data_IF_483129110304
#
_entry.id   IF_483129110304
#
_cell.length_a   1.000
_cell.length_b   1.000
_cell.length_c   1.000
_cell.angle_alpha   90.00
_cell.angle_beta   90.00
_cell.angle_gamma   90.00
#
_symmetry.space_group_name_H-M   'P 1'
#
loop_
_entity.id
_entity.type
_entity.pdbx_description
1 polymer ?
#
# COMPACT_ATOMS: atom_id res chain seq x y z
N UNK A 1 -2.47 -20.57 -10.17
CA UNK A 1 -3.21 -20.84 -8.90
C UNK A 1 -3.16 -22.32 -8.25
N UNK A 2 -2.44 -23.38 -9.31
CA UNK A 2 -2.22 -24.91 -8.50
C UNK A 2 -1.19 -24.81 -7.94
N UNK A 3 0.20 -24.80 -8.43
CA UNK A 3 1.28 -24.34 -7.29
C UNK A 3 1.18 -23.26 -5.78
N UNK A 4 0.64 -22.59 -6.30
CA UNK A 4 0.40 -21.43 -5.02
C UNK A 4 -0.24 -22.07 -3.97
N UNK A 5 -1.66 -23.19 -4.37
CA UNK A 5 -2.49 -23.59 -4.06
C UNK A 5 -1.32 -24.62 -2.97
N UNK A 6 -0.92 -25.15 -3.77
CA UNK A 6 0.13 -26.33 -2.78
C UNK A 6 1.50 -26.42 -2.15
N UNK A 7 1.61 -24.74 -2.24
CA UNK A 7 2.68 -23.80 -1.70
C UNK A 7 1.66 -23.25 -0.34
N UNK A 8 0.64 -22.86 -0.36
CA UNK A 8 -0.45 -22.23 0.85
C UNK A 8 -0.30 -20.99 0.79
N UNK A 9 0.16 -20.29 -0.19
CA UNK A 9 -0.41 -18.67 -0.30
C UNK A 9 -1.87 -18.72 -1.15
N UNK A 10 -2.39 -19.78 -1.38
CA UNK A 10 -3.84 -19.23 -1.39
C UNK A 10 -4.72 -20.23 -0.96
N UNK A 11 -6.06 -20.56 -0.31
CA UNK A 11 -6.45 -21.51 0.29
C UNK A 11 -7.74 -21.21 -0.99
N UNK A 12 -8.82 -22.74 -1.60
CA UNK A 12 -9.20 -22.69 -2.00
C UNK A 12 -10.56 -22.63 -1.12
N UNK A 13 -11.37 -22.27 -1.68
CA UNK A 13 -12.73 -22.08 -1.00
C UNK A 13 -14.08 -23.22 -1.75
N UNK A 14 -14.95 -24.09 -0.88
CA UNK A 14 -15.67 -24.63 -1.40
C UNK A 14 -16.45 -24.16 -2.47
N UNK A 15 -16.70 -23.04 -2.45
CA UNK A 15 -17.14 -22.32 -3.89
C UNK A 15 -16.50 -21.89 -5.30
N UNK A 16 -15.45 -22.41 -5.14
CA UNK A 16 -14.56 -22.35 -6.03
C UNK A 16 -13.58 -21.16 -6.02
N UNK A 17 -13.45 -19.87 -5.14
CA UNK A 17 -12.85 -18.75 -4.83
C UNK A 17 -11.88 -19.04 -3.80
N UNK A 18 -10.64 -18.27 -3.97
CA UNK A 18 -9.42 -18.08 -3.47
C UNK A 18 -9.59 -17.10 -2.58
N UNK A 19 -8.80 -17.55 -1.30
CA UNK A 19 -8.73 -16.87 0.06
C UNK A 19 -6.82 -16.12 0.02
N UNK A 20 -6.37 -15.64 0.55
CA UNK A 20 -5.06 -15.25 1.06
C UNK A 20 -4.77 -16.64 2.12
N UNK A 21 -3.82 -17.76 1.96
CA UNK A 21 -2.94 -18.93 3.13
C UNK A 21 -2.06 -18.13 3.33
N UNK A 22 -1.35 -18.82 4.65
CA UNK A 22 -0.56 -17.87 5.69
C UNK A 22 0.59 -18.02 5.04
N UNK A 23 1.33 -18.64 4.15
CA UNK A 23 2.46 -18.58 3.44
C UNK A 23 2.63 -16.84 3.03
N UNK A 24 1.44 -16.16 2.64
CA UNK A 24 1.52 -15.05 2.45
C UNK A 24 1.97 -14.09 3.57
N UNK A 25 1.58 -14.40 4.89
CA UNK A 25 1.94 -13.40 6.28
C UNK A 25 3.49 -13.81 6.42
N UNK A 26 4.47 -15.56 6.92
CA UNK A 26 5.06 -15.33 6.63
C UNK A 26 6.20 -14.63 5.94
N UNK A 27 5.86 -14.86 4.13
CA UNK A 27 7.01 -14.28 3.84
C UNK A 27 6.78 -12.58 3.65
N UNK A 28 5.50 -12.00 3.97
CA UNK A 28 5.85 -10.82 4.75
C UNK A 28 6.16 -10.32 5.57
N UNK A 29 6.17 -11.02 6.51
CA UNK A 29 7.31 -11.14 7.79
C UNK A 29 8.74 -10.91 7.64
N UNK A 30 8.95 -11.78 7.46
CA UNK A 30 10.33 -11.65 6.39
C UNK A 30 10.81 -10.28 5.58
N UNK A 31 10.19 -9.88 4.45
CA UNK A 31 10.25 -8.79 4.33
C UNK A 31 9.74 -7.05 4.97
N UNK A 32 8.99 -7.58 5.86
CA UNK A 32 9.33 -6.37 6.89
C UNK A 32 10.06 -6.38 7.32
N UNK A 33 10.88 -7.23 8.41
CA UNK A 33 11.85 -7.07 9.15
C UNK A 33 13.44 -6.87 8.11
N UNK A 34 13.15 -7.32 6.91
CA UNK A 34 14.48 -6.22 6.13
C UNK A 34 14.06 -4.87 5.93
N UNK A 35 12.98 -4.57 5.48
CA UNK A 35 12.78 -2.91 5.38
C UNK A 35 12.37 -2.28 6.23
N UNK A 36 11.86 -2.43 7.79
CA UNK A 36 11.43 -1.62 8.99
C UNK A 36 13.25 -0.85 9.14
N UNK A 37 12.76 0.25 9.15
CA UNK A 37 13.43 1.43 10.12
C UNK A 37 13.74 1.58 11.37
N UNK A 38 14.35 2.12 12.09
CA UNK A 38 14.46 2.15 13.74
C UNK A 38 13.00 3.02 13.83
N UNK A 39 12.70 2.19 15.43
CA UNK A 39 11.80 1.61 15.86
C UNK A 39 10.75 3.21 16.25
N UNK A 40 11.40 4.00 16.38
CA UNK A 40 11.42 5.61 16.64
C UNK A 40 10.72 6.21 15.23
N UNK A 41 10.97 6.08 14.30
CA UNK A 41 10.57 6.48 13.06
C UNK A 41 8.63 6.18 12.90
N UNK A 42 8.25 5.66 13.22
CA UNK A 42 7.10 5.00 13.66
C UNK A 42 6.52 6.61 14.79
N UNK A 43 6.94 6.44 15.56
CA UNK A 43 6.21 7.73 16.83
C UNK A 43 6.60 9.10 16.13
N UNK A 44 7.35 9.08 15.22
CA UNK A 44 7.83 10.58 14.88
C UNK A 44 6.75 11.15 13.88
N UNK A 45 6.36 9.62 12.76
CA UNK A 45 5.33 10.10 11.70
C UNK A 45 4.06 10.14 12.25
N UNK A 46 3.99 9.71 13.57
CA UNK A 46 2.69 9.52 13.79
C UNK A 46 2.48 11.15 14.51
N UNK A 47 3.45 11.78 15.43
CA UNK A 47 3.61 12.97 15.69
C UNK A 47 3.60 13.56 14.24
N UNK A 48 4.42 13.99 13.60
CA UNK A 48 4.35 14.85 12.46
C UNK A 48 2.69 14.51 11.77
N UNK A 49 1.93 13.51 11.90
CA UNK A 49 0.44 13.04 11.90
C UNK A 49 -0.92 14.49 11.89
N UNK A 50 -0.30 13.99 13.32
CA UNK A 50 -1.22 14.79 14.09
C UNK A 50 -0.94 16.43 14.00
N UNK A 51 0.38 16.80 14.27
CA UNK A 51 0.45 18.23 14.03
C UNK A 51 0.26 18.85 12.69
N UNK A 52 0.21 18.35 11.41
CA UNK A 52 0.27 18.64 10.45
C UNK A 52 -1.20 18.74 9.71
N UNK A 53 -1.57 17.54 10.33
CA UNK A 53 -3.08 16.88 10.25
C UNK A 53 -3.16 15.74 8.59
N UNK A 54 -1.92 16.14 8.12
CA UNK A 54 -1.75 15.01 6.53
C UNK A 54 -1.33 13.97 6.87
N UNK A 55 -0.84 12.74 6.17
CA UNK A 55 -0.33 11.69 5.74
C UNK A 55 1.09 11.75 5.96
N UNK A 56 1.76 11.24 6.18
CA UNK A 56 3.20 11.35 6.06
C UNK A 56 3.63 9.57 6.11
N UNK A 57 4.82 9.45 5.03
CA UNK A 57 5.74 8.37 5.03
C UNK A 57 6.91 8.59 4.54
N UNK A 58 8.00 7.60 4.80
CA UNK A 58 9.20 6.85 4.71
C UNK A 58 9.30 6.41 3.47
N UNK A 59 10.30 6.72 2.20
CA UNK A 59 10.64 6.09 1.14
C UNK A 59 12.05 5.78 1.23
N UNK A 60 12.71 4.74 1.20
CA UNK A 60 13.63 3.79 0.85
C UNK A 60 13.73 3.52 -0.50
N UNK A 61 15.23 3.78 -1.05
CA UNK A 61 15.65 3.26 -2.11
C UNK A 61 16.31 1.65 -2.44
N UNK A 62 15.05 1.04 -3.40
CA UNK A 62 15.32 -0.38 -2.98
C UNK A 62 15.83 -1.00 -4.60
N UNK A 63 16.45 -1.18 -5.54
CA UNK A 63 16.54 -1.27 -6.71
C UNK A 63 16.33 -0.30 -7.93
N UNK A 64 16.86 1.18 -7.05
CA UNK A 64 16.70 2.09 -7.83
C UNK A 64 14.97 2.44 -8.06
N UNK A 65 14.21 2.21 -7.41
CA UNK A 65 12.72 2.61 -6.80
C UNK A 65 12.75 2.75 -5.69
N UNK A 66 11.38 3.36 -5.64
CA UNK A 66 11.39 4.31 -4.01
C UNK A 66 10.12 3.03 -3.48
N UNK A 67 10.90 2.43 -2.48
CA UNK A 67 9.64 1.62 -1.50
C UNK A 67 9.10 2.41 -0.11
N UNK A 68 8.02 2.63 -0.27
CA UNK A 68 7.27 3.01 1.26
C UNK A 68 7.61 2.29 2.59
N UNK A 69 8.46 2.64 3.30
CA UNK A 69 8.59 1.71 4.95
C UNK A 69 7.64 1.77 6.15
N UNK A 70 7.05 2.74 6.12
CA UNK A 70 6.69 3.56 6.99
C UNK A 70 5.64 4.22 6.45
N UNK A 71 4.62 4.83 7.24
CA UNK A 71 3.19 5.81 7.33
C UNK A 71 2.77 5.49 7.98
N UNK A 72 2.41 7.12 8.28
CA UNK A 72 1.07 7.41 9.73
C UNK A 72 0.15 8.71 8.73
N UNK A 73 -1.13 8.01 8.94
CA UNK A 73 -1.78 8.57 8.60
C UNK A 73 -2.46 9.57 9.29
N UNK A 74 -2.93 10.63 8.45
CA UNK A 74 -3.38 12.03 9.25
C UNK A 74 -4.80 12.13 8.84
N UNK A 75 -5.29 12.99 9.51
CA UNK A 75 -7.20 12.90 9.73
C UNK A 75 -7.47 13.62 8.16
N UNK A 76 -6.78 14.30 7.64
CA UNK A 76 -7.04 15.11 6.24
C UNK A 76 -7.08 13.86 5.32
N UNK A 77 -8.46 13.71 5.32
CA UNK A 77 -8.80 12.21 3.88
C UNK A 77 -8.55 13.21 2.52
N UNK A 78 -7.30 13.24 2.07
CA UNK A 78 -7.68 13.62 0.32
C UNK A 78 -8.13 13.10 -0.09
N UNK A 79 -9.64 13.61 -0.92
CA UNK A 79 -10.14 12.26 -1.66
C UNK A 79 -10.07 12.59 -3.31
N UNK A 80 -8.65 12.16 -3.43
CA UNK A 80 -8.24 11.66 -4.94
C UNK A 80 -9.04 10.70 -5.21
N UNK A 81 -9.87 10.35 -6.10
CA UNK A 81 -10.74 9.45 -6.50
C UNK A 81 -9.38 8.70 -7.48
N UNK A 82 -9.18 7.64 -6.70
CA UNK A 82 -8.09 6.97 -7.41
C UNK A 82 -9.39 5.81 -8.11
N UNK A 83 -9.52 5.38 -9.46
CA UNK A 83 -9.88 4.36 -9.87
C UNK A 83 -11.92 4.20 -9.64
N UNK A 84 -12.47 4.19 -10.89
CA UNK A 84 -13.80 3.47 -10.93
C UNK A 84 -13.43 2.36 -11.01
N UNK A 85 -14.68 1.45 -10.45
CA UNK A 85 -14.65 0.19 -10.31
C UNK A 85 -14.45 -0.40 -11.63
N UNK A 86 -13.24 -1.69 -11.60
CA UNK A 86 -13.32 -2.07 -13.01
C UNK A 86 -14.40 -2.76 -13.53
N UNK A 87 -15.76 -2.29 -14.23
CA UNK A 87 -16.15 -2.46 -15.26
C UNK A 87 -16.88 -2.23 -16.29
N UNK A 88 -15.86 -2.40 -17.49
CA UNK A 88 -16.52 -2.18 -18.94
C UNK A 88 -16.40 -1.01 -19.64
N UNK A 89 -15.27 -1.29 -20.51
CA UNK A 89 -14.99 -0.51 -21.74
C UNK A 89 -14.45 0.88 -21.59
N UNK A 90 -13.05 0.45 -22.59
CA UNK A 90 -12.01 1.58 -22.70
C UNK A 90 -12.85 3.03 -23.50
N UNK A 91 -12.45 4.02 -22.77
CA UNK A 91 -11.79 5.35 -23.13
C UNK A 91 -10.95 5.83 -22.34
N UNK A 92 -9.79 6.19 -23.83
CA UNK A 92 -8.40 6.75 -23.15
C UNK A 92 -8.33 8.01 -22.39
N UNK A 93 -7.86 8.03 -21.41
CA UNK A 93 -7.69 9.50 -20.30
C UNK A 93 -6.33 10.23 -21.13
N UNK A 94 -7.52 11.31 -21.99
CA UNK A 94 -6.57 12.83 -22.38
C UNK A 94 -6.13 12.90 -21.29
N UNK A 95 -4.93 13.65 -20.77
CA UNK A 95 -4.40 14.83 -20.03
C UNK A 95 -4.54 14.97 -18.94
N UNK A 96 -3.34 14.40 -18.11
CA UNK A 96 -3.24 14.46 -16.48
C UNK A 96 -3.04 16.46 -16.53
N UNK A 97 -4.04 17.20 -15.55
CA UNK A 97 -4.15 18.01 -15.51
C UNK A 97 -3.69 18.62 -13.52
N UNK A 98 -2.97 18.87 -13.60
CA UNK A 98 -2.37 19.03 -12.21
C UNK A 98 -3.05 20.12 -11.22
N UNK A 99 -3.44 19.34 -10.01
CA UNK A 99 -4.58 20.53 -8.67
C UNK A 99 -3.38 21.54 -8.48
N UNK A 100 -3.58 22.89 -8.53
CA UNK A 100 -2.65 23.71 -7.79
C UNK A 100 -3.16 24.01 -6.21
N UNK A 101 -2.11 23.79 -5.39
CA UNK A 101 -2.81 23.93 -3.92
C UNK A 101 -2.44 25.49 -3.99
N UNK A 102 -3.80 26.06 -2.71
CA UNK A 102 -3.27 26.91 -2.06
C UNK A 102 -2.03 27.23 -1.66
N UNK A 103 -2.12 28.79 -1.49
CA UNK A 103 -0.51 28.81 -0.79
C UNK A 103 -1.56 29.14 0.77
#
# INVERSE_FOLDING_TARGET
MRTLAYEGYVIRREDGTYIVGLEVADRYRELVAAFRGPASVGESLRRAAMETGYSHYVGRFVGGRVAITASADGPARHTWRIWPPASTTARTPRRWERPSCPR
#
